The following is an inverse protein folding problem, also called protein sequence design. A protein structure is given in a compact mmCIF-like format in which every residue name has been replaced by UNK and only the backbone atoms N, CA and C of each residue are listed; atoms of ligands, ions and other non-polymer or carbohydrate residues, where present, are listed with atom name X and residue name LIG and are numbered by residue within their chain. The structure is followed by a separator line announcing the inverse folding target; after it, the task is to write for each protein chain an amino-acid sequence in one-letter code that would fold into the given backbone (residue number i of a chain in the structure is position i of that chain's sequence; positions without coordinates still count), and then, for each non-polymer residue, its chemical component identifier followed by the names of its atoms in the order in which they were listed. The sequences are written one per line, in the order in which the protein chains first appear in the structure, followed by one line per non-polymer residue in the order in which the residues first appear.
data_IF_610256195079
#
_entry.id   IF_610256195079
#
_cell.length_a   1.000
_cell.length_b   1.000
_cell.length_c   1.000
_cell.angle_alpha   90.00
_cell.angle_beta   90.00
_cell.angle_gamma   90.00
#
_symmetry.space_group_name_H-M   'P 1'
#
loop_
_entity.id
_entity.type
_entity.pdbx_description
1 polymer ?
#
# COMPACT_ATOMS: atom_id res chain seq x y z
N UNK A 1 36.61 -54.75 -12.27
CA UNK A 1 35.44 -53.77 -12.91
C UNK A 1 35.06 -52.62 -12.21
N UNK A 2 35.58 -51.16 -12.00
CA UNK A 2 34.68 -49.84 -11.77
C UNK A 2 34.86 -49.37 -9.98
N UNK A 3 35.79 -49.10 -9.64
CA UNK A 3 35.45 -47.35 -9.89
C UNK A 3 34.60 -46.77 -8.45
N UNK A 4 34.74 -45.88 -7.84
CA UNK A 4 35.72 -44.82 -7.85
C UNK A 4 36.49 -44.39 -6.55
N UNK A 5 37.82 -43.14 -7.10
CA UNK A 5 38.16 -42.60 -6.36
C UNK A 5 37.26 -41.78 -5.10
N UNK A 6 37.65 -41.32 -3.99
CA UNK A 6 38.86 -40.84 -3.20
C UNK A 6 38.36 -39.42 -3.41
N UNK A 7 38.76 -38.77 -2.11
CA UNK A 7 38.65 -37.15 -1.52
C UNK A 7 37.92 -36.27 -1.51
N UNK A 8 37.45 -35.84 -0.10
CA UNK A 8 37.19 -34.74 0.20
C UNK A 8 35.67 -34.84 0.52
N UNK A 9 34.98 -35.33 2.20
CA UNK A 9 35.43 -35.20 3.41
C UNK A 9 35.30 -33.31 3.52
N UNK A 10 35.07 -32.88 4.30
CA UNK A 10 34.83 -31.70 4.54
C UNK A 10 34.25 -30.06 3.54
N UNK A 11 32.92 -29.48 4.08
CA UNK A 11 32.88 -28.13 5.09
C UNK A 11 31.74 -27.68 5.27
N UNK A 12 31.20 -27.51 6.11
CA UNK A 12 30.26 -27.35 6.84
C UNK A 12 30.72 -25.58 6.49
N UNK A 13 29.54 -24.66 6.74
CA UNK A 13 30.01 -23.30 6.48
C UNK A 13 30.88 -22.73 5.29
N UNK A 14 30.28 -22.44 4.24
CA UNK A 14 30.78 -21.01 3.57
C UNK A 14 29.62 -20.96 2.73
N UNK A 15 29.33 -19.41 3.01
CA UNK A 15 27.91 -18.82 2.41
C UNK A 15 28.77 -18.49 0.95
N UNK A 16 28.11 -19.36 -0.28
CA UNK A 16 28.34 -19.35 -1.29
C UNK A 16 27.27 -17.54 -1.79
N UNK A 17 28.08 -16.71 -2.51
CA UNK A 17 27.42 -16.12 -2.70
C UNK A 17 27.06 -15.55 -4.30
N UNK A 18 26.74 -17.14 -4.92
CA UNK A 18 27.02 -16.74 -6.02
C UNK A 18 25.82 -17.81 -6.89
N UNK A 19 24.82 -18.15 -6.07
CA UNK A 19 23.51 -18.52 -6.17
C UNK A 19 22.42 -16.96 -6.95
N UNK A 20 22.11 -16.53 -7.78
CA UNK A 20 21.59 -15.30 -8.24
C UNK A 20 20.16 -16.05 -7.92
N UNK A 21 19.83 -15.60 -6.55
CA UNK A 21 18.72 -14.73 -5.00
C UNK A 21 18.11 -14.08 -7.24
N UNK A 22 16.77 -14.89 -7.43
CA UNK A 22 16.02 -14.54 -8.36
C UNK A 22 15.41 -13.43 -6.83
N UNK A 23 15.69 -11.98 -7.35
CA UNK A 23 15.45 -10.98 -6.63
C UNK A 23 13.72 -10.64 -6.46
N UNK A 24 13.48 -11.06 -5.57
CA UNK A 24 11.92 -10.73 -5.06
C UNK A 24 11.21 -9.83 -5.79
N UNK A 25 10.26 -10.53 -6.61
CA UNK A 25 8.96 -9.38 -5.98
C UNK A 25 7.75 -10.54 -5.96
N UNK A 26 8.10 -11.01 -4.41
CA UNK A 26 7.12 -11.66 -4.07
C UNK A 26 6.23 -10.47 -3.64
N UNK A 27 5.25 -10.00 -4.67
CA UNK A 27 4.55 -8.80 -4.39
C UNK A 27 3.62 -8.38 -5.17
N UNK A 28 2.88 -9.69 -5.99
CA UNK A 28 2.24 -10.03 -6.86
C UNK A 28 1.23 -10.92 -6.63
N UNK A 29 1.01 -11.57 -5.47
CA UNK A 29 -0.37 -12.41 -5.16
C UNK A 29 -1.28 -12.26 -5.38
N UNK A 30 -2.08 -10.94 -5.82
CA UNK A 30 -3.32 -9.86 -5.59
C UNK A 30 -4.13 -10.54 -7.38
N UNK A 31 -2.48 -10.32 -8.24
CA UNK A 31 -3.20 -10.49 -9.65
C UNK A 31 -3.45 -12.19 -9.79
N UNK A 32 -2.72 -12.66 -8.93
CA UNK A 32 -3.63 -14.00 -8.98
C UNK A 32 -4.79 -14.60 -8.32
N UNK A 33 -5.25 -13.45 -7.37
CA UNK A 33 -6.76 -13.26 -7.47
C UNK A 33 -7.55 -12.49 -8.30
N UNK A 34 -7.33 -11.65 -8.98
CA UNK A 34 -7.83 -11.07 -9.89
C UNK A 34 -7.82 -11.31 -11.19
N UNK A 35 -7.17 -12.27 -11.16
CA UNK A 35 -6.66 -12.70 -13.30
C UNK A 35 -6.02 -11.32 -13.72
N UNK A 36 -5.75 -12.06 -15.00
CA UNK A 36 -4.99 -11.26 -15.84
C UNK A 36 -6.09 -10.12 -16.29
N UNK A 37 -5.39 -8.92 -16.11
CA UNK A 37 -6.37 -7.75 -16.72
C UNK A 37 -6.55 -7.74 -18.37
N UNK A 38 -7.45 -7.20 -18.71
CA UNK A 38 -7.57 -6.36 -19.83
C UNK A 38 -7.06 -5.65 -20.58
N UNK A 39 -6.83 -5.74 -21.63
CA UNK A 39 -5.90 -4.74 -22.10
C UNK A 39 -6.07 -2.52 -21.48
N UNK A 40 -7.46 -3.06 -21.52
CA UNK A 40 -8.47 -1.81 -20.91
C UNK A 40 -8.03 -1.31 -19.81
N UNK A 41 -8.05 -2.45 -18.77
CA UNK A 41 -8.13 -2.19 -17.72
C UNK A 41 -6.23 -1.85 -17.02
N UNK A 42 -5.50 -1.91 -18.10
CA UNK A 42 -4.08 -1.21 -18.12
C UNK A 42 -3.94 -0.11 -18.73
N UNK A 43 -4.74 0.77 -19.01
CA UNK A 43 -4.33 2.18 -19.28
C UNK A 43 -4.15 2.98 -18.47
N UNK A 44 -4.73 3.27 -17.24
CA UNK A 44 -3.94 3.84 -16.35
C UNK A 44 -2.56 4.14 -15.65
N UNK A 45 -1.89 2.73 -16.69
CA UNK A 45 -0.56 2.56 -16.18
C UNK A 45 -0.04 3.17 -17.26
N UNK A 46 0.64 4.88 -16.82
CA UNK A 46 1.21 5.35 -17.73
C UNK A 46 3.05 4.87 -17.72
N UNK A 47 3.52 3.97 -17.09
CA UNK A 47 4.84 3.46 -17.35
C UNK A 47 4.76 1.89 -17.85
N UNK A 48 5.26 1.99 -19.39
CA UNK A 48 5.58 1.24 -19.85
C UNK A 48 6.49 -0.20 -19.29
N UNK A 49 7.30 0.32 -19.22
CA UNK A 49 7.99 -1.18 -18.40
C UNK A 49 6.88 -2.15 -17.50
N UNK A 50 6.27 -0.86 -16.58
CA UNK A 50 5.06 -1.98 -15.49
C UNK A 50 4.12 -2.68 -16.43
N UNK A 51 3.67 -2.22 -17.34
CA UNK A 51 2.64 -2.18 -18.45
C UNK A 51 3.27 -3.86 -19.28
N UNK A 52 4.75 -4.12 -19.52
CA UNK A 52 5.42 -5.11 -20.10
C UNK A 52 5.95 -5.95 -19.43
N UNK A 53 5.55 -5.90 -18.06
CA UNK A 53 6.13 -6.45 -17.15
C UNK A 53 4.45 -7.63 -16.37
N UNK A 54 3.42 -6.43 -16.14
CA UNK A 54 1.93 -7.38 -16.17
C UNK A 54 1.59 -8.46 -17.20
N UNK A 55 2.01 -8.04 -18.38
CA UNK A 55 1.76 -8.73 -19.65
C UNK A 55 2.65 -9.85 -19.72
N UNK A 56 3.72 -9.84 -19.02
CA UNK A 56 4.75 -10.86 -18.89
C UNK A 56 4.65 -12.01 -18.24
N UNK A 57 3.22 -11.55 -17.27
CA UNK A 57 2.97 -12.75 -16.27
C UNK A 57 2.18 -13.90 -16.40
N UNK A 58 2.32 -15.04 -15.98
CA UNK A 58 1.15 -16.07 -16.16
C UNK A 58 -0.02 -16.06 -16.64
N UNK A 59 -1.06 -16.08 -17.01
CA UNK A 59 -2.78 -16.23 -17.17
C UNK A 59 -2.72 -16.92 -15.80
N UNK A 60 -3.39 -16.18 -15.37
CA UNK A 60 -4.46 -16.73 -14.12
C UNK A 60 -5.74 -15.91 -14.63
N UNK A 61 -6.91 -16.85 -14.34
CA UNK A 61 -8.05 -16.51 -14.27
C UNK A 61 -8.69 -16.04 -13.10
N UNK A 62 -9.55 -14.95 -13.02
CA UNK A 62 -10.04 -14.07 -12.18
C UNK A 62 -10.71 -14.82 -10.86
N UNK A 63 -10.32 -14.68 -9.55
CA UNK A 63 -11.03 -15.91 -8.83
C UNK A 63 -12.35 -15.07 -8.01
N UNK A 64 -13.91 -15.85 -8.23
CA UNK A 64 -15.02 -15.33 -7.58
C UNK A 64 -14.36 -15.20 -5.95
N UNK A 65 -14.79 -14.11 -5.34
CA UNK A 65 -14.19 -13.80 -3.98
C UNK A 65 -15.55 -14.69 -3.28
N UNK A 66 -16.35 -15.24 -3.74
CA UNK A 66 -17.55 -16.04 -3.15
C UNK A 66 -16.69 -17.55 -3.25
N UNK A 67 -16.22 -17.64 -3.98
CA UNK A 67 -15.29 -19.28 -3.82
C UNK A 67 -14.41 -19.19 -3.08
N UNK A 68 -13.84 -17.91 -2.60
CA UNK A 68 -12.68 -18.24 -1.70
C UNK A 68 -13.18 -17.72 -0.17
N UNK A 69 -14.15 -17.44 -0.16
CA UNK A 69 -15.17 -17.13 1.16
C UNK A 69 -16.35 -17.99 1.32
N UNK A 70 -16.72 -18.98 1.47
CA UNK A 70 -17.83 -19.28 1.15
C UNK A 70 -19.20 -19.49 2.22
N UNK A 71 -18.07 -18.72 3.20
CA UNK A 71 -19.10 -18.27 4.46
C UNK A 71 -19.32 -16.94 4.89
N UNK A 72 -18.79 -16.42 4.39
CA UNK A 72 -18.79 -14.43 4.30
C UNK A 72 -20.18 -14.51 3.91
N UNK A 73 -21.06 -13.54 4.41
CA UNK A 73 -22.13 -12.67 4.06
C UNK A 73 -21.74 -12.28 2.61
N UNK A 74 -23.10 -12.78 1.59
CA UNK A 74 -23.18 -12.31 0.16
C UNK A 74 -22.68 -10.23 0.25
N UNK A 75 -23.68 -9.45 0.83
CA UNK A 75 -23.11 -8.26 1.24
C UNK A 75 -21.69 -7.61 1.74
N UNK A 76 -21.08 -8.23 2.52
CA UNK A 76 -19.65 -8.49 2.69
C UNK A 76 -18.74 -8.72 1.69
N UNK A 77 -18.85 -9.78 0.62
CA UNK A 77 -18.64 -10.21 -0.60
C UNK A 77 -18.41 -9.40 -1.65
N UNK A 78 -19.96 -8.42 -1.94
CA UNK A 78 -20.07 -8.29 -2.92
C UNK A 78 -19.20 -6.46 -2.44
N UNK A 79 -18.79 -6.17 -1.36
CA UNK A 79 -18.19 -4.46 -1.11
C UNK A 79 -16.89 -4.81 -1.35
N UNK A 80 -16.57 -5.97 -1.08
CA UNK A 80 -15.09 -6.47 -1.51
C UNK A 80 -14.73 -6.05 -2.89
N UNK A 81 -15.69 -6.62 -3.42
CA UNK A 81 -15.38 -6.91 -5.13
C UNK A 81 -15.67 -5.73 -5.81
N UNK A 82 -16.09 -4.57 -4.93
CA UNK A 82 -16.21 -3.33 -5.40
C UNK A 82 -14.89 -2.44 -5.10
N UNK A 83 -14.29 -3.14 -4.10
CA UNK A 83 -13.29 -2.39 -3.39
C UNK A 83 -11.67 -3.56 -3.76
N UNK A 84 -11.86 -4.35 -4.05
CA UNK A 84 -10.70 -4.95 -4.88
C UNK A 84 -10.47 -5.11 -6.36
N UNK A 85 -10.44 -3.67 -6.91
CA UNK A 85 -10.58 -3.90 -8.32
C UNK A 85 -9.16 -3.12 -8.64
N UNK A 86 -8.92 -3.78 -10.08
CA UNK A 86 -7.24 -3.31 -10.15
C UNK A 86 -7.20 -1.78 -10.59
N UNK A 87 -7.96 -1.55 -11.89
CA UNK A 87 -8.02 0.08 -11.96
C UNK A 87 -8.30 0.73 -11.12
N UNK A 88 -7.39 2.15 -10.59
CA UNK A 88 -7.98 2.52 -9.39
C UNK A 88 -9.52 3.61 -9.75
N UNK A 89 -9.16 3.56 -10.42
CA UNK A 89 -10.38 4.91 -11.62
C UNK A 89 -11.92 4.13 -11.21
N UNK A 90 -11.84 2.69 -11.54
CA UNK A 90 -12.71 1.72 -11.09
C UNK A 90 -13.25 1.74 -9.71
N UNK A 91 -13.14 1.69 -9.13
CA UNK A 91 -12.67 1.50 -7.32
C UNK A 91 -14.01 1.70 -6.79
N UNK A 92 -14.86 1.34 -5.95
CA UNK A 92 -15.49 2.34 -4.81
C UNK A 92 -15.02 3.32 -4.66
N UNK A 93 -16.34 4.25 -4.61
CA UNK A 93 -15.45 5.19 -3.58
C UNK A 93 -15.28 5.59 -2.18
N UNK A 94 -14.83 5.53 -1.27
CA UNK A 94 -15.13 5.83 -0.09
C UNK A 94 -16.50 6.20 0.46
N UNK A 95 -17.05 7.21 0.00
CA UNK A 95 -18.55 7.59 0.53
C UNK A 95 -19.30 6.88 -0.11
N UNK A 96 -19.52 6.28 -1.19
CA UNK A 96 -20.16 5.14 -1.55
C UNK A 96 -20.47 3.87 -1.19
N UNK A 97 -18.80 3.38 -0.46
CA UNK A 97 -18.82 2.16 0.42
C UNK A 97 -19.55 2.76 1.72
N UNK A 98 -19.21 3.52 2.66
CA UNK A 98 -20.01 3.53 3.75
C UNK A 98 -21.15 3.48 3.65
N UNK A 99 -22.21 3.76 2.54
CA UNK A 99 -23.75 3.76 2.35
C UNK A 99 -23.85 2.09 1.57
N UNK A 100 -23.02 1.46 1.34
CA UNK A 100 -23.18 0.25 1.10
C UNK A 100 -24.13 -0.51 1.84
N UNK A 101 -25.19 -1.34 1.24
CA UNK A 101 -26.05 -2.12 2.56
C UNK A 101 -24.91 -2.80 3.70
N UNK A 102 -24.42 -3.34 3.39
CA UNK A 102 -23.10 -3.81 4.06
C UNK A 102 -22.87 -2.97 5.46
N UNK A 103 -22.39 -2.03 4.95
CA UNK A 103 -22.71 -1.05 6.21
C UNK A 103 -23.29 -0.37 6.92
N UNK A 104 -24.60 -0.37 6.65
CA UNK A 104 -25.60 0.37 6.88
C UNK A 104 -26.16 -0.09 8.81
N UNK A 105 -26.00 -1.54 8.98
CA UNK A 105 -26.02 -1.16 10.46
C UNK A 105 -24.45 -0.69 11.74
N UNK A 106 -23.66 0.02 11.18
CA UNK A 106 -22.23 0.40 11.44
C UNK A 106 -21.81 1.90 10.79
N UNK A 107 -22.50 2.23 9.99
CA UNK A 107 -22.32 3.75 9.24
C UNK A 107 -23.29 4.69 9.76
N UNK A 108 -23.40 5.48 10.85
CA UNK A 108 -24.01 7.03 10.66
C UNK A 108 -24.00 8.10 10.10
N UNK A 109 -24.08 8.61 9.31
CA UNK A 109 -23.33 10.15 8.55
C UNK A 109 -23.59 11.39 10.02
N UNK A 110 -24.59 10.71 10.29
CA UNK A 110 -24.45 12.07 11.85
C UNK A 110 -23.55 11.98 12.66
N UNK A 111 -22.75 11.16 13.22
CA UNK A 111 -21.76 10.34 14.52
C UNK A 111 -19.96 10.94 13.28
N UNK A 112 -20.56 10.53 12.05
CA UNK A 112 -19.23 10.58 11.54
C UNK A 112 -19.28 11.47 10.02
N UNK A 113 -19.15 12.72 10.45
CA UNK A 113 -19.21 13.39 9.25
C UNK A 113 -18.18 13.86 8.84
N UNK A 114 -17.78 14.29 7.52
CA UNK A 114 -16.95 14.06 6.57
C UNK A 114 -15.77 15.69 7.41
N UNK A 115 -14.56 15.34 6.83
CA UNK A 115 -13.96 16.49 7.50
C UNK A 115 -14.18 18.00 6.72
N UNK A 116 -14.23 19.15 7.80
CA UNK A 116 -15.15 20.42 7.25
C UNK A 116 -14.14 21.16 6.41
N UNK A 117 -12.56 20.90 6.53
CA UNK A 117 -11.48 21.54 6.48
C UNK A 117 -10.98 20.47 5.37
N UNK A 118 -10.59 21.20 4.03
CA UNK A 118 -9.42 20.34 3.01
C UNK A 118 -7.83 20.46 4.26
N UNK A 119 -7.40 19.36 4.18
CA UNK A 119 -5.93 19.38 4.64
C UNK A 119 -4.97 20.08 3.41
N UNK A 120 -4.29 21.05 3.53
CA UNK A 120 -3.55 21.73 2.52
C UNK A 120 -2.13 20.98 3.23
N UNK A 121 -1.67 20.45 2.64
CA UNK A 121 0.13 19.81 2.18
C UNK A 121 1.01 20.29 1.19
N UNK A 122 0.57 21.71 0.98
CA UNK A 122 1.48 22.42 0.50
C UNK A 122 2.99 22.75 1.17
N UNK A 123 3.80 21.36 1.20
CA UNK A 123 4.97 21.25 1.70
C UNK A 123 5.69 21.19 0.70
N UNK A 124 6.59 22.21 0.19
CA UNK A 124 7.43 22.59 -0.65
C UNK A 124 8.32 21.76 -0.93
N UNK A 125 8.73 20.88 -1.33
CA UNK A 125 9.55 19.77 -1.72
C UNK A 125 11.44 20.15 -1.92
N UNK A 126 11.12 21.45 -2.42
CA UNK A 126 12.60 21.99 -2.26
C UNK A 126 13.01 22.42 -0.52
N UNK A 127 12.09 22.14 0.48
CA UNK A 127 11.94 22.75 1.78
C UNK A 127 12.73 21.52 2.39
N UNK A 128 13.87 21.24 1.96
CA UNK A 128 14.90 19.85 2.35
C UNK A 128 16.11 20.29 3.16
N UNK A 129 15.90 21.56 3.17
CA UNK A 129 16.70 21.88 4.44
C UNK A 129 16.41 21.89 5.97
N UNK A 130 17.09 20.94 6.45
CA UNK A 130 16.79 20.02 8.19
C UNK A 130 16.60 21.68 8.57
N UNK A 131 17.45 22.92 8.37
CA UNK A 131 16.78 24.15 9.46
C UNK A 131 15.28 24.55 9.30
N UNK A 132 14.82 24.27 7.74
CA UNK A 132 13.60 24.88 7.39
C UNK A 132 12.28 24.26 8.73
N UNK A 133 12.69 22.45 7.96
CA UNK A 133 11.61 21.72 8.61
C UNK A 133 11.38 21.84 10.11
N UNK A 134 12.69 22.19 10.59
CA UNK A 134 13.13 22.84 12.15
C UNK A 134 11.98 23.68 12.78
N UNK A 135 12.20 25.13 12.17
CA UNK A 135 11.29 26.02 12.13
C UNK A 135 9.86 26.13 11.88
N UNK A 136 9.75 25.38 10.99
CA UNK A 136 8.01 25.35 10.89
C UNK A 136 7.13 24.54 11.69
N UNK A 137 8.23 23.28 12.38
CA UNK A 137 7.47 22.35 13.55
C UNK A 137 7.83 23.26 14.69
N UNK A 138 8.56 23.82 14.84
CA UNK A 138 8.60 25.01 16.10
C UNK A 138 7.54 26.06 16.11
N UNK A 139 7.25 26.52 14.91
CA UNK A 139 5.90 27.83 14.95
C UNK A 139 4.92 26.78 15.19
N UNK A 140 4.70 25.50 14.37
CA UNK A 140 3.63 24.88 14.78
C UNK A 140 3.45 24.47 16.14
N UNK A 141 4.70 24.02 16.84
CA UNK A 141 4.12 23.62 18.56
C UNK A 141 4.07 25.08 19.15
N UNK A 142 4.37 26.34 18.86
CA UNK A 142 4.17 27.61 19.96
C UNK A 142 2.58 28.13 19.09
N UNK A 143 2.09 28.13 18.41
CA UNK A 143 0.46 28.14 17.90
C UNK A 143 -0.06 27.85 18.65
N UNK A 144 0.07 26.07 19.10
CA UNK A 144 -1.01 25.48 19.64
C UNK A 144 -0.28 25.42 21.13
N UNK A 145 0.89 25.78 21.70
CA UNK A 145 1.24 25.79 23.27
C UNK A 145 1.91 27.11 23.39
N UNK A 146 1.11 28.37 23.49
CA UNK A 146 1.32 29.66 24.22
C UNK A 146 2.06 29.63 24.76
N UNK A 147 1.50 28.87 25.56
CA UNK A 147 2.41 29.33 27.25
C UNK A 147 3.74 28.65 27.47
N UNK A 148 4.61 28.11 26.38
CA UNK A 148 6.32 27.43 26.08
C UNK A 148 6.76 28.99 25.70
N UNK A 149 6.20 29.27 25.23
CA UNK A 149 6.46 30.79 24.51
C UNK A 149 6.64 31.38 25.86
N UNK A 150 6.09 31.75 26.68
CA UNK A 150 6.51 32.79 27.53
C UNK A 150 7.20 32.07 28.66
N UNK A 151 7.40 30.86 28.87
CA UNK A 151 8.10 30.54 29.40
C UNK A 151 10.14 30.63 29.56
N UNK A 152 9.98 30.95 28.05
CA UNK A 152 11.10 31.06 27.28
C UNK A 152 11.85 32.64 27.92
N UNK A 153 10.80 33.34 27.96
CA UNK A 153 11.17 34.87 27.94
C UNK A 153 11.19 34.83 29.62
N UNK A 154 10.57 34.50 30.32
CA UNK A 154 11.00 34.46 32.21
C UNK A 154 12.39 33.53 32.16
N UNK A 155 12.96 32.35 31.75
CA UNK A 155 14.25 32.01 31.64
C UNK A 155 15.30 32.83 31.24
N UNK A 156 14.69 33.97 30.79
CA UNK A 156 16.02 34.86 30.20
C UNK A 156 16.39 36.35 31.19
N UNK A 157 15.30 36.59 31.90
CA UNK A 157 15.56 37.46 32.87
C UNK A 157 16.03 37.43 34.56
#
# INVERSE_FOLDING_TARGET
MSGLSDASLLKFSAGNPSSPEPRAPTRLNYINVLGNQREADLDFIDNTKARRFIKSLPYSRAIHFSSMYPHADPLAVDLLQQMLIFDPSKRIMVVEALHHPYMSGLYDPTHNPPAQVQLNLDVDENMGEAIMIRELVLREMFHYHPETANANTLAQS
#
